data_IF_830376265438
#
_entry.id   IF_830376265438
#
_cell.length_a   1.000
_cell.length_b   1.000
_cell.length_c   1.000
_cell.angle_alpha   90.00
_cell.angle_beta   90.00
_cell.angle_gamma   90.00
#
_symmetry.space_group_name_H-M   'P 1'
#
loop_
_entity.id
_entity.type
_entity.pdbx_description
1 polymer ?
#
# COMPACT_ATOMS: atom_id res chain seq x y z
N UNK A 1 10.09 23.37 -1.87
CA UNK A 1 9.96 22.47 0.17
C UNK A 1 8.82 22.37 0.54
N UNK A 2 7.85 21.25 0.77
CA UNK A 2 6.33 21.57 1.67
C UNK A 2 6.81 21.40 2.76
N UNK A 3 6.62 22.70 3.11
CA UNK A 3 6.52 23.36 4.13
C UNK A 3 5.35 22.99 5.35
N UNK A 4 5.89 23.14 6.54
CA UNK A 4 4.47 22.51 8.10
C UNK A 4 3.63 23.34 7.84
N UNK A 5 2.32 22.51 8.53
CA UNK A 5 1.31 23.20 9.17
C UNK A 5 0.17 22.49 8.13
N UNK A 6 -0.25 21.57 8.48
CA UNK A 6 -1.73 21.05 8.63
C UNK A 6 -1.81 19.53 8.62
N UNK A 7 -1.27 18.71 9.03
CA UNK A 7 -1.44 17.34 9.59
C UNK A 7 -2.81 17.24 10.04
N UNK A 8 -3.64 17.52 9.84
CA UNK A 8 -4.79 17.58 10.41
C UNK A 8 -4.83 16.29 11.41
N UNK A 9 -5.33 17.19 13.04
CA UNK A 9 -5.43 16.44 14.20
C UNK A 9 -5.66 15.05 14.79
N UNK A 10 -4.23 14.33 14.35
CA UNK A 10 -4.18 12.65 14.99
C UNK A 10 -2.25 12.80 14.96
N UNK A 11 -1.65 12.65 15.99
CA UNK A 11 -0.51 11.96 16.26
C UNK A 11 -0.08 11.51 15.27
N UNK A 12 0.89 11.23 14.61
CA UNK A 12 1.77 9.76 13.84
C UNK A 12 2.06 9.00 14.68
N UNK A 13 1.45 7.50 14.14
CA UNK A 13 1.48 5.66 14.64
C UNK A 13 3.17 5.89 14.90
N UNK A 14 4.26 6.36 14.44
CA UNK A 14 5.55 6.10 14.93
C UNK A 14 6.80 7.27 14.70
N UNK A 15 6.53 8.13 16.12
CA UNK A 15 7.00 9.86 15.10
C UNK A 15 8.49 9.94 15.36
N UNK A 16 9.39 9.05 15.55
CA UNK A 16 10.67 8.54 15.45
C UNK A 16 10.85 8.82 13.83
N UNK A 17 9.54 8.53 13.01
CA UNK A 17 10.48 8.40 11.31
C UNK A 17 9.45 9.38 10.65
N UNK A 18 8.41 10.28 11.20
CA UNK A 18 8.03 11.90 11.04
C UNK A 18 9.25 12.41 10.11
N UNK A 19 9.94 12.69 10.58
CA UNK A 19 11.42 13.52 10.11
C UNK A 19 11.79 12.82 8.55
N UNK A 20 12.20 13.49 7.67
CA UNK A 20 12.58 12.81 6.47
C UNK A 20 13.83 12.10 6.27
N UNK A 21 14.75 12.89 6.94
CA UNK A 21 16.48 12.03 7.13
C UNK A 21 16.27 10.53 8.33
N UNK A 22 14.99 10.22 9.09
CA UNK A 22 14.88 9.57 9.90
C UNK A 22 14.00 8.20 9.07
N UNK A 23 13.29 8.27 7.94
CA UNK A 23 12.84 7.27 7.00
C UNK A 23 14.38 7.06 6.16
N UNK A 24 15.02 7.65 5.74
CA UNK A 24 15.64 7.87 4.61
C UNK A 24 16.73 7.04 5.09
N UNK A 25 17.27 7.11 6.50
CA UNK A 25 17.99 6.33 7.35
C UNK A 25 17.99 4.90 7.58
N UNK A 26 16.45 4.47 7.55
CA UNK A 26 15.91 3.66 7.39
C UNK A 26 16.34 2.47 6.29
N UNK A 27 16.55 2.74 5.27
CA UNK A 27 16.91 2.24 3.81
C UNK A 27 18.29 1.85 3.59
N UNK A 28 19.06 1.51 4.26
CA UNK A 28 20.43 1.20 4.53
C UNK A 28 20.51 0.15 3.91
N UNK A 29 19.90 -0.91 4.37
CA UNK A 29 19.86 -2.21 3.85
C UNK A 29 19.00 -2.85 3.15
N UNK A 30 18.30 -1.44 2.18
CA UNK A 30 17.31 -1.99 1.10
C UNK A 30 18.04 -2.85 -0.08
N UNK A 31 17.01 -4.21 -0.46
CA UNK A 31 18.17 -5.29 -1.11
C UNK A 31 18.00 -5.28 -2.72
N UNK A 32 17.12 -4.15 -3.80
CA UNK A 32 17.36 -3.95 -4.86
C UNK A 32 17.15 -2.87 -5.35
N UNK A 33 17.73 -2.96 -6.45
CA UNK A 33 17.87 -1.79 -7.41
C UNK A 33 16.20 -1.89 -8.39
N UNK A 34 15.67 -3.24 -8.80
CA UNK A 34 14.84 -3.13 -9.57
C UNK A 34 13.29 -3.15 -8.45
N UNK A 35 13.36 -2.50 -7.90
CA UNK A 35 12.15 -1.58 -7.08
C UNK A 35 12.38 0.25 -7.28
N UNK A 36 11.02 0.58 -6.75
CA UNK A 36 10.84 1.91 -6.69
C UNK A 36 11.83 2.38 -6.05
N UNK A 37 12.29 3.58 -6.69
CA UNK A 37 13.17 4.81 -5.89
C UNK A 37 12.86 5.16 -4.44
N UNK A 38 14.14 4.57 -3.34
CA UNK A 38 13.96 4.67 -2.39
C UNK A 38 13.05 5.88 -1.97
N UNK A 39 13.72 7.26 -2.37
CA UNK A 39 12.86 8.69 -2.65
C UNK A 39 11.28 8.65 -2.79
N UNK A 40 10.80 7.78 -3.50
CA UNK A 40 9.25 7.03 -4.08
C UNK A 40 8.77 7.30 -2.50
N UNK A 41 9.43 6.23 -1.80
CA UNK A 41 8.86 5.69 -0.62
C UNK A 41 8.95 6.45 0.60
N UNK A 42 10.21 7.32 0.52
CA UNK A 42 10.09 8.30 1.82
C UNK A 42 9.51 9.57 1.79
N UNK A 43 9.33 9.89 0.77
CA UNK A 43 8.26 10.82 -0.01
C UNK A 43 6.44 10.66 0.42
N UNK A 44 6.48 9.16 -0.01
CA UNK A 44 4.90 8.33 0.31
C UNK A 44 5.22 8.33 1.66
N UNK A 45 6.17 8.43 3.21
CA UNK A 45 6.17 8.44 4.34
C UNK A 45 6.39 7.35 4.67
N UNK A 46 6.95 6.25 4.06
CA UNK A 46 7.21 4.60 4.11
C UNK A 46 8.71 5.01 5.23
N UNK A 47 8.88 4.20 5.90
CA UNK A 47 10.07 3.66 6.14
C UNK A 47 10.77 2.03 6.23
N UNK A 48 11.32 2.06 5.50
CA UNK A 48 12.01 0.20 5.94
C UNK A 48 11.92 -0.21 7.30
N UNK A 49 11.37 -1.65 7.46
CA UNK A 49 11.40 -2.49 8.57
C UNK A 49 12.79 -3.21 8.65
N UNK A 50 13.40 -3.22 7.95
CA UNK A 50 14.64 -3.64 7.88
C UNK A 50 14.38 -4.79 7.10
N UNK A 51 13.58 -5.71 6.66
CA UNK A 51 13.25 -7.35 6.55
C UNK A 51 12.64 -7.28 4.82
N UNK A 52 13.34 -7.77 4.11
CA UNK A 52 12.61 -8.35 2.96
C UNK A 52 12.41 -6.60 1.96
N UNK A 53 11.37 -6.72 1.38
CA UNK A 53 10.85 -5.12 1.05
C UNK A 53 9.58 -4.74 1.41
N UNK A 54 9.48 -5.16 3.15
CA UNK A 54 8.43 -4.26 3.76
C UNK A 54 8.49 -2.68 4.27
N UNK A 55 7.36 -1.93 3.88
CA UNK A 55 7.66 -0.77 4.18
C UNK A 55 7.16 0.00 4.72
N UNK A 56 6.74 0.28 6.02
CA UNK A 56 5.56 1.21 6.63
C UNK A 56 5.34 2.56 6.96
N UNK A 57 4.38 3.07 7.23
CA UNK A 57 3.93 3.96 7.08
C UNK A 57 4.04 4.70 8.67
N UNK A 58 5.16 6.03 8.84
CA UNK A 58 5.16 6.75 9.45
C UNK A 58 4.16 7.12 10.24
N UNK A 59 2.95 7.78 9.62
CA UNK A 59 1.40 8.14 10.11
C UNK A 59 0.64 7.23 10.30
N UNK A 60 0.06 6.22 9.49
CA UNK A 60 -0.94 5.59 9.38
C UNK A 60 -0.26 4.45 10.23
N UNK A 61 0.80 3.63 10.52
CA UNK A 61 1.42 2.90 10.62
C UNK A 61 0.72 1.45 9.77
N UNK A 62 0.56 1.96 8.44
CA UNK A 62 0.09 0.42 6.86
C UNK A 62 1.37 0.00 6.99
N UNK A 63 1.52 -1.29 6.43
CA UNK A 63 2.82 -1.93 5.89
C UNK A 63 2.31 -2.52 4.59
N UNK A 64 3.33 -2.70 3.71
CA UNK A 64 3.34 -2.67 2.27
C UNK A 64 4.50 -3.47 1.86
N UNK A 65 4.22 -4.92 0.83
CA UNK A 65 5.38 -5.82 0.73
C UNK A 65 4.89 -5.80 -1.11
N UNK A 66 6.18 -6.59 -1.44
CA UNK A 66 5.94 -7.11 -3.25
C UNK A 66 5.81 -6.21 -3.82
N UNK A 67 6.61 -5.25 -3.98
CA UNK A 67 7.06 -4.08 -4.81
C UNK A 67 7.27 -5.00 -6.12
N UNK A 68 6.45 -4.07 -6.81
CA UNK A 68 7.44 -4.20 -8.65
C UNK A 68 7.71 -2.80 -8.81
N UNK A 69 8.82 -2.87 -10.31
CA UNK A 69 9.24 -1.26 -10.45
C UNK A 69 8.62 -0.40 -10.73
N UNK A 70 7.57 -0.59 -11.43
CA UNK A 70 6.90 0.12 -12.06
C UNK A 70 5.62 0.94 -10.79
N UNK A 71 5.91 0.07 -9.80
CA UNK A 71 4.57 0.62 -8.79
C UNK A 71 5.18 2.14 -8.29
N UNK A 72 3.81 2.70 -7.96
CA UNK A 72 4.09 4.38 -7.60
C UNK A 72 3.59 4.35 -6.08
N UNK A 73 4.94 4.15 -5.05
CA UNK A 73 4.51 4.31 -3.82
C UNK A 73 3.21 5.18 -3.10
N UNK A 74 3.26 6.20 -3.35
CA UNK A 74 2.17 7.14 -2.92
C UNK A 74 0.50 6.62 -3.70
N UNK A 75 0.72 6.33 -4.72
CA UNK A 75 -0.80 5.68 -5.29
C UNK A 75 -0.64 4.47 -4.37
N UNK A 76 0.27 3.60 -4.37
CA UNK A 76 -0.69 2.71 -3.66
C UNK A 76 -0.63 2.84 -1.97
N UNK A 77 -0.16 3.66 -1.49
CA UNK A 77 -0.07 4.01 -0.53
C UNK A 77 -1.78 4.80 -0.04
N UNK A 78 -2.34 5.25 -1.15
CA UNK A 78 -4.24 6.02 -1.13
C UNK A 78 -4.28 4.39 -1.24
N UNK A 79 -4.96 3.83 -2.28
CA UNK A 79 -5.12 2.39 -2.85
C UNK A 79 -5.09 1.67 -1.58
N UNK A 80 -4.38 1.82 -0.64
CA UNK A 80 -4.66 0.36 0.05
C UNK A 80 -5.18 0.75 1.39
N UNK A 81 -4.12 2.16 1.87
CA UNK A 81 -4.65 2.76 3.55
C UNK A 81 -5.61 4.13 2.91
N UNK A 82 -6.56 4.10 2.58
CA UNK A 82 -7.72 4.98 2.60
C UNK A 82 -8.22 6.05 3.21
N UNK A 83 -8.11 5.30 4.59
CA UNK A 83 -7.70 5.88 5.99
C UNK A 83 -6.92 7.11 6.54
N UNK A 84 -5.26 6.83 6.38
CA UNK A 84 -4.45 8.17 6.06
C UNK A 84 -4.58 9.33 5.79
N UNK A 85 -4.51 10.25 6.39
CA UNK A 85 -4.75 11.24 6.48
C UNK A 85 -3.52 11.95 5.26
N UNK A 86 -2.10 11.39 5.95
CA UNK A 86 -0.79 11.68 5.31
C UNK A 86 -1.20 11.21 3.65
N UNK A 87 -1.96 9.91 3.58
CA UNK A 87 -1.57 10.00 2.07
C UNK A 87 -2.51 10.41 1.51
N UNK A 88 -4.23 10.80 1.75
CA UNK A 88 -4.94 11.49 1.07
C UNK A 88 -4.45 12.70 0.73
N UNK A 89 -3.82 13.71 1.55
CA UNK A 89 -3.42 14.50 1.20
C UNK A 89 -2.03 15.05 0.37
N UNK A 90 -1.04 14.00 0.27
CA UNK A 90 -0.07 13.41 -0.30
C UNK A 90 -0.40 13.43 -2.01
N UNK A 91 -1.38 12.65 -2.10
CA UNK A 91 -1.97 12.22 -3.27
C UNK A 91 -2.78 13.70 -4.30
N UNK A 92 -3.99 14.69 -3.12
CA UNK A 92 -4.50 15.08 -3.72
C UNK A 92 -5.89 14.98 -3.91
N UNK A 93 -6.91 15.57 -3.56
CA UNK A 93 -8.02 14.89 -3.85
C UNK A 93 -8.65 14.49 -4.90
N UNK A 94 -8.49 15.05 -6.52
CA UNK A 94 -8.86 14.24 -7.24
C UNK A 94 -7.93 13.19 -8.06
N UNK A 95 -6.59 12.73 -7.63
CA UNK A 95 -6.17 11.34 -7.82
C UNK A 95 -6.26 10.74 -7.00
N UNK A 96 -6.62 10.82 -5.62
CA UNK A 96 -7.48 10.10 -4.65
C UNK A 96 -8.21 9.07 -4.72
N UNK A 97 -9.22 10.48 -5.22
CA UNK A 97 -11.07 10.02 -5.61
C UNK A 97 -10.70 8.64 -6.62
N UNK A 98 -9.56 9.00 -7.92
CA UNK A 98 -9.70 7.85 -9.31
C UNK A 98 -9.11 6.94 -8.84
N UNK A 99 -7.92 7.06 -7.42
CA UNK A 99 -7.61 5.75 -6.96
C UNK A 99 -8.57 5.13 -6.53
N UNK A 100 -9.43 5.64 -5.82
CA UNK A 100 -10.81 4.53 -4.64
C UNK A 100 -11.73 3.80 -5.67
N UNK A 101 -12.17 4.84 -6.67
CA UNK A 101 -12.87 4.24 -7.81
C UNK A 101 -12.40 3.09 -8.51
N UNK A 102 -11.12 3.40 -8.59
CA UNK A 102 -10.64 2.43 -9.57
C UNK A 102 -10.46 0.97 -9.36
N UNK A 103 -10.53 0.69 -7.54
CA UNK A 103 -9.99 0.06 -6.86
C UNK A 103 -11.68 -0.76 -6.86
N UNK A 104 -12.57 0.19 -6.42
CA UNK A 104 -13.79 -0.54 -5.92
C UNK A 104 -14.80 -1.20 -6.77
N UNK A 105 -14.41 -0.59 -8.55
CA UNK A 105 -14.42 -0.72 -9.69
C UNK A 105 -13.91 -2.51 -9.68
N UNK A 106 -12.76 -2.82 -9.38
CA UNK A 106 -11.95 -3.56 -9.63
C UNK A 106 -13.09 -4.75 -8.70
N UNK A 107 -12.77 -4.24 -7.26
CA UNK A 107 -13.14 -5.26 -6.61
C UNK A 107 -14.74 -6.20 -7.29
N UNK A 108 -15.56 -5.08 -7.57
CA UNK A 108 -17.22 -5.60 -8.27
C UNK A 108 -16.86 -6.08 -9.26
N UNK A 109 -15.90 -6.13 -10.10
CA UNK A 109 -15.67 -6.92 -11.47
C UNK A 109 -15.22 -8.47 -11.07
N UNK A 110 -14.39 -8.60 -9.97
CA UNK A 110 -13.52 -9.66 -9.51
C UNK A 110 -15.42 -10.22 -8.56
N UNK A 111 -15.96 -9.84 -8.36
CA UNK A 111 -17.02 -10.68 -6.86
C UNK A 111 -18.06 -10.84 -8.51
N UNK A 112 -17.93 -10.11 -9.19
CA UNK A 112 -19.25 -10.76 -10.60
C UNK A 112 -18.35 -11.92 -11.39
N UNK A 113 -17.09 -11.95 -11.36
CA UNK A 113 -16.73 -12.89 -12.00
C UNK A 113 -17.22 -14.32 -11.24
N UNK A 114 -16.64 -14.13 -10.03
CA UNK A 114 -16.47 -15.23 -8.89
C UNK A 114 -17.79 -15.94 -9.27
N UNK A 115 -19.09 -15.26 -9.29
CA UNK A 115 -20.26 -15.84 -9.56
C UNK A 115 -20.71 -16.38 -10.44
N UNK A 116 -19.87 -16.36 -11.69
CA UNK A 116 -20.29 -16.93 -13.14
C UNK A 116 -19.79 -18.23 -13.30
N UNK A 117 -18.86 -18.75 -12.10
CA UNK A 117 -17.84 -20.24 -11.92
C UNK A 117 -19.18 -21.49 -11.61
N UNK A 118 -20.29 -21.04 -11.71
CA UNK A 118 -20.80 -22.26 -11.08
C UNK A 118 -21.80 -22.69 -11.92
N UNK A 119 -20.93 -24.14 -12.52
CA UNK A 119 -21.85 -25.87 -12.87
C UNK A 119 -21.59 -26.66 -14.02
N UNK A 120 -20.67 -27.73 -13.58
CA UNK A 120 -20.83 -28.82 -14.08
C UNK A 120 -19.82 -29.67 -13.16
N UNK A 121 -20.83 -30.64 -12.19
CA UNK A 121 -20.56 -31.84 -11.50
C UNK A 121 -19.93 -32.48 -12.16
N UNK A 122 -18.71 -33.20 -11.60
CA UNK A 122 -18.62 -34.46 -10.97
C UNK A 122 -17.17 -34.67 -10.07
N UNK A 123 -17.51 -35.31 -8.99
CA UNK A 123 -16.82 -35.74 -7.79
C UNK A 123 -15.81 -35.61 -7.03
N UNK A 124 -15.65 -35.43 -5.42
CA UNK A 124 -14.86 -35.16 -4.81
C UNK A 124 -13.75 -36.34 -4.78
N UNK A 125 -12.77 -35.89 -3.65
CA UNK A 125 -12.27 -35.40 -2.03
C UNK A 125 -11.72 -34.07 -1.83
N UNK A 126 -12.05 -33.19 -1.24
CA UNK A 126 -11.62 -32.32 0.02
C UNK A 126 -10.04 -32.20 -0.49
N UNK A 127 -9.78 -30.83 -0.73
CA UNK A 127 -9.09 -29.92 -0.06
C UNK A 127 -9.63 -28.47 0.28
N UNK A 128 -9.49 -28.30 1.56
CA UNK A 128 -10.02 -27.18 1.57
C UNK A 128 -9.12 -26.00 1.25
N UNK A 129 -8.97 -26.08 0.42
CA UNK A 129 -7.74 -24.11 -0.39
C UNK A 129 -8.72 -23.48 -0.40
N UNK A 130 -9.11 -22.36 0.54
CA UNK A 130 -9.46 -20.77 0.30
C UNK A 130 -8.92 -20.97 -1.42
N UNK A 131 -9.68 -20.16 -1.89
CA UNK A 131 -9.09 -19.44 -3.61
C UNK A 131 -7.50 -18.53 -3.39
N UNK A 132 -7.15 -18.56 -3.84
CA UNK A 132 -5.93 -17.99 -3.58
C UNK A 132 -6.36 -16.15 -3.37
N UNK A 133 -5.92 -15.53 -3.08
CA UNK A 133 -5.80 -14.21 -2.44
C UNK A 133 -4.50 -13.93 -2.88
N UNK A 134 -4.63 -13.63 -4.24
CA UNK A 134 -2.83 -13.07 -5.15
C UNK A 134 -3.29 -11.79 -4.56
N UNK A 135 -2.18 -11.07 -4.24
CA UNK A 135 -1.90 -9.78 -3.88
C UNK A 135 -2.34 -8.96 -2.39
N UNK A 136 -2.27 -9.42 -1.56
CA UNK A 136 -2.02 -9.16 -0.01
C UNK A 136 -0.81 -8.25 0.16
N UNK A 137 -0.74 -7.51 -0.81
CA UNK A 137 0.57 -6.17 -0.38
C UNK A 137 0.56 -5.85 0.86
N UNK A 138 -0.42 -5.45 1.63
CA UNK A 138 -0.87 -5.29 2.92
C UNK A 138 -0.40 -6.48 4.02
N UNK A 139 0.35 -5.88 5.00
CA UNK A 139 0.52 -6.83 6.33
C UNK A 139 -0.53 -6.36 6.98
#
# INVERSE_FOLDING_TARGET
PLRSNDIVFTASCNPTYSEIPKRHESYATWPSDDLPPVDGFVRAGFFYTGTKTIVTCFYCNGSLQNWGPNDNPMTEHARWFPHCAYARQLCGGELYRKIQESKRAQQKRARANESNDGTVHNELPNTNTPPPTTNSRQL
#
